data_IF_062013073974
#
_entry.id   IF_062013073974
#
_cell.length_a   1.000
_cell.length_b   1.000
_cell.length_c   1.000
_cell.angle_alpha   90.00
_cell.angle_beta   90.00
_cell.angle_gamma   90.00
#
_symmetry.space_group_name_H-M   'P 1'
#
loop_
_entity.id
_entity.type
_entity.pdbx_description
1 polymer ?
#
# COMPACT_ATOMS: atom_id res chain seq x y z
N UNK A 1 12.46 -36.99 11.34
CA UNK A 1 12.33 -36.19 12.45
C UNK A 1 11.42 -36.44 13.80
N UNK A 2 12.44 -36.98 15.04
CA UNK A 2 11.58 -37.76 15.95
C UNK A 2 10.41 -37.37 16.69
N UNK A 3 9.26 -37.72 16.41
CA UNK A 3 8.10 -36.99 17.07
C UNK A 3 8.04 -36.76 18.47
N UNK A 4 8.40 -37.86 19.51
CA UNK A 4 8.22 -38.19 20.71
C UNK A 4 9.04 -36.97 21.97
N UNK A 5 9.77 -36.46 20.98
CA UNK A 5 10.80 -35.27 21.50
C UNK A 5 10.45 -33.64 21.65
N UNK A 6 9.51 -33.71 20.61
CA UNK A 6 8.48 -32.13 20.37
C UNK A 6 7.94 -31.47 21.38
N UNK A 7 8.11 -29.87 21.79
CA UNK A 7 7.53 -30.13 22.94
C UNK A 7 5.63 -30.47 22.52
N UNK A 8 5.06 -29.90 21.60
CA UNK A 8 3.77 -29.98 21.36
C UNK A 8 3.10 -30.93 21.26
N UNK A 9 3.85 -32.43 20.76
CA UNK A 9 3.74 -33.90 21.44
C UNK A 9 3.67 -34.09 23.00
N UNK A 10 4.69 -33.75 23.86
CA UNK A 10 4.09 -33.77 24.96
C UNK A 10 3.04 -32.75 26.05
N UNK A 11 3.20 -31.58 25.18
CA UNK A 11 1.84 -31.01 25.63
C UNK A 11 0.36 -31.64 25.37
N UNK A 12 0.27 -32.25 23.97
CA UNK A 12 -0.71 -33.25 24.16
C UNK A 12 -0.98 -34.31 24.53
N UNK A 13 0.29 -35.18 25.10
CA UNK A 13 -0.35 -35.96 26.15
C UNK A 13 -0.42 -35.63 27.07
N UNK A 14 0.10 -34.23 27.99
CA UNK A 14 -0.38 -34.50 29.12
C UNK A 14 -1.75 -33.26 29.12
N UNK A 15 -2.03 -33.14 27.90
CA UNK A 15 -3.60 -32.50 27.98
C UNK A 15 -5.08 -33.61 27.93
N UNK A 16 -4.68 -34.62 26.84
CA UNK A 16 -5.05 -35.62 27.02
C UNK A 16 -5.31 -36.60 28.43
N UNK A 17 -3.91 -36.42 29.33
CA UNK A 17 -4.12 -36.87 30.64
C UNK A 17 -4.55 -36.50 31.90
N UNK A 18 -5.03 -34.84 31.17
CA UNK A 18 -6.03 -33.97 32.46
C UNK A 18 -7.27 -34.14 31.83
N UNK A 19 -7.53 -34.09 30.69
CA UNK A 19 -9.25 -34.19 29.83
C UNK A 19 -9.15 -35.62 30.49
N UNK A 20 -8.91 -36.56 30.87
CA UNK A 20 -9.42 -38.36 31.02
C UNK A 20 -9.46 -37.53 32.64
N UNK A 21 -8.74 -37.33 33.63
CA UNK A 21 -8.95 -36.85 34.92
C UNK A 21 -9.85 -36.10 35.34
N UNK A 22 -10.26 -35.52 34.26
CA UNK A 22 -11.55 -34.36 34.70
C UNK A 22 -12.97 -34.45 33.93
N UNK A 23 -12.59 -35.13 33.24
CA UNK A 23 -13.85 -35.31 32.26
C UNK A 23 -14.54 -36.55 31.83
N UNK A 24 -13.11 -37.96 32.36
CA UNK A 24 -13.09 -39.02 31.62
C UNK A 24 -13.49 -39.20 29.84
N UNK A 25 -12.77 -38.42 29.39
CA UNK A 25 -12.85 -38.39 28.22
C UNK A 25 -11.18 -38.90 27.98
N UNK A 26 -10.82 -39.78 27.10
CA UNK A 26 -9.43 -40.72 27.03
C UNK A 26 -9.04 -39.92 25.70
N UNK A 27 -8.12 -39.61 25.03
CA UNK A 27 -7.37 -39.73 23.85
C UNK A 27 -6.77 -40.37 23.66
N UNK A 28 -6.65 -41.51 22.01
CA UNK A 28 -6.23 -42.62 21.80
C UNK A 28 -4.63 -41.76 21.12
N UNK A 29 -3.34 -42.33 21.26
CA UNK A 29 -2.11 -41.76 20.55
C UNK A 29 -2.09 -41.34 18.87
N UNK A 30 -3.25 -41.81 17.87
CA UNK A 30 -3.53 -40.72 16.93
C UNK A 30 -4.55 -39.55 17.33
N UNK A 31 -5.04 -39.55 18.51
CA UNK A 31 -5.66 -37.78 18.75
C UNK A 31 -4.79 -37.28 19.48
N UNK A 32 -4.08 -37.51 20.39
CA UNK A 32 -2.82 -37.26 20.98
C UNK A 32 -1.72 -36.54 19.86
N UNK A 33 -1.19 -37.23 18.55
CA UNK A 33 -0.50 -37.00 17.72
C UNK A 33 -1.46 -35.52 16.97
N UNK A 34 -2.95 -36.18 16.72
CA UNK A 34 -3.74 -34.97 15.67
C UNK A 34 -3.35 -33.47 16.14
N UNK A 35 -3.65 -33.70 17.94
CA UNK A 35 -3.83 -32.32 18.89
C UNK A 35 -2.54 -31.62 18.76
N UNK A 36 -1.23 -32.24 18.83
CA UNK A 36 0.07 -32.08 18.52
C UNK A 36 0.31 -31.62 17.33
N UNK A 37 -0.25 -32.00 15.79
CA UNK A 37 -0.29 -31.14 15.12
C UNK A 37 -1.08 -30.28 14.66
N UNK A 38 -1.99 -29.54 15.52
CA UNK A 38 -2.39 -28.77 15.67
C UNK A 38 -2.29 -27.64 16.30
N UNK A 39 -1.02 -27.91 16.91
CA UNK A 39 -0.54 -26.77 18.28
C UNK A 39 0.57 -26.17 17.35
N UNK A 40 1.16 -27.63 16.31
CA UNK A 40 2.45 -26.92 15.12
C UNK A 40 2.17 -26.25 14.51
N UNK A 41 0.83 -25.97 13.94
CA UNK A 41 -0.22 -26.01 12.79
C UNK A 41 -0.62 -24.06 13.08
N UNK A 42 -0.71 -23.86 14.10
CA UNK A 42 -0.90 -22.72 15.06
C UNK A 42 0.20 -21.83 14.93
N UNK A 43 0.07 -20.82 14.71
CA UNK A 43 1.13 -19.29 15.02
C UNK A 43 0.93 -19.10 16.20
N UNK A 44 2.57 -19.08 17.05
CA UNK A 44 3.19 -18.82 17.90
C UNK A 44 3.80 -17.38 18.15
N UNK A 45 3.33 -16.94 19.10
CA UNK A 45 3.87 -14.94 19.10
C UNK A 45 4.60 -15.07 19.70
N UNK A 46 5.35 -16.37 20.54
CA UNK A 46 6.73 -16.33 21.44
C UNK A 46 7.09 -18.09 20.74
N UNK A 47 7.74 -17.68 19.76
CA UNK A 47 8.93 -19.23 19.47
C UNK A 47 10.26 -19.19 19.74
N UNK A 48 10.70 -19.39 21.20
CA UNK A 48 11.76 -19.90 21.38
C UNK A 48 12.53 -20.52 20.73
N UNK A 49 11.72 -21.03 19.90
CA UNK A 49 12.45 -22.30 18.81
C UNK A 49 12.98 -21.60 17.53
N UNK A 50 12.45 -20.64 17.14
CA UNK A 50 13.23 -19.70 15.97
C UNK A 50 14.56 -19.98 15.36
N UNK A 51 15.67 -19.63 16.47
CA UNK A 51 16.52 -20.44 16.13
C UNK A 51 17.27 -22.10 16.18
N UNK A 52 16.23 -22.74 16.28
CA UNK A 52 17.05 -24.25 16.20
C UNK A 52 17.34 -25.26 14.61
N UNK A 53 17.89 -25.61 15.29
CA UNK A 53 18.38 -26.51 13.90
C UNK A 53 17.43 -26.83 12.57
N UNK A 54 16.45 -27.54 13.45
CA UNK A 54 15.57 -27.91 12.74
C UNK A 54 14.98 -26.95 11.44
N UNK A 55 15.49 -25.83 11.79
CA UNK A 55 14.32 -24.90 10.79
C UNK A 55 15.46 -24.23 10.20
N UNK A 56 16.79 -24.42 10.30
CA UNK A 56 18.05 -23.84 9.18
C UNK A 56 17.21 -23.95 7.57
N UNK A 57 16.97 -25.09 7.26
CA UNK A 57 16.53 -24.87 5.39
C UNK A 57 15.21 -23.79 5.46
N UNK A 58 14.50 -23.78 6.32
CA UNK A 58 13.57 -22.68 6.46
C UNK A 58 14.16 -21.25 6.31
N UNK A 59 14.93 -20.94 7.14
CA UNK A 59 15.54 -19.84 7.61
C UNK A 59 16.15 -19.69 6.00
N UNK A 60 17.16 -19.99 5.85
CA UNK A 60 17.72 -20.28 4.34
C UNK A 60 17.12 -19.21 2.63
N UNK A 61 15.91 -20.35 2.69
CA UNK A 61 14.86 -19.94 1.37
C UNK A 61 13.96 -18.80 2.02
N UNK A 62 13.92 -18.16 3.12
CA UNK A 62 12.95 -16.85 3.78
C UNK A 62 14.13 -15.99 3.72
N UNK A 63 15.56 -15.85 3.49
CA UNK A 63 16.53 -14.92 3.36
C UNK A 63 16.64 -14.74 1.78
N UNK A 64 16.68 -16.23 0.99
CA UNK A 64 16.63 -16.05 -0.37
C UNK A 64 15.50 -15.49 -0.70
N UNK A 65 14.06 -15.64 -0.41
CA UNK A 65 13.34 -15.12 -0.96
C UNK A 65 12.78 -13.55 -0.60
N UNK A 66 13.50 -13.12 0.63
CA UNK A 66 13.58 -11.57 0.46
C UNK A 66 14.23 -10.80 0.21
N UNK A 67 15.63 -11.53 -0.49
CA UNK A 67 16.79 -10.84 -1.04
C UNK A 67 16.08 -10.62 -2.33
N UNK A 68 15.30 -12.20 -3.17
CA UNK A 68 14.71 -12.09 -4.40
C UNK A 68 13.41 -10.90 -4.35
N UNK A 69 12.85 -11.22 -3.77
CA UNK A 69 11.66 -9.89 -3.18
C UNK A 69 12.37 -8.60 -3.89
N UNK A 70 13.40 -7.96 -2.86
CA UNK A 70 13.80 -7.14 -2.92
C UNK A 70 14.09 -6.23 -3.97
N UNK A 71 14.71 -7.51 -4.94
CA UNK A 71 15.42 -7.10 -5.97
C UNK A 71 14.56 -7.14 -7.53
N UNK A 72 13.40 -7.17 -6.83
CA UNK A 72 12.11 -7.05 -8.05
C UNK A 72 11.55 -6.09 -7.90
N UNK A 73 11.78 -4.93 -6.46
CA UNK A 73 10.95 -3.85 -6.30
C UNK A 73 12.25 -3.12 -5.81
N UNK A 74 11.31 -1.23 -5.75
CA UNK A 74 12.51 0.13 -6.14
C UNK A 74 12.20 0.21 -4.52
N UNK A 75 11.92 -0.20 -3.38
CA UNK A 75 11.63 0.23 -2.14
C UNK A 75 12.78 -0.49 -1.42
N UNK A 76 13.64 0.18 -0.39
CA UNK A 76 13.98 -0.96 0.74
C UNK A 76 13.38 -1.53 1.82
N UNK A 77 13.74 -2.53 2.04
CA UNK A 77 13.65 -3.34 3.14
C UNK A 77 13.98 -2.53 4.49
N UNK A 78 12.90 -1.85 5.60
CA UNK A 78 13.49 -1.62 6.61
C UNK A 78 13.84 -3.20 7.68
N UNK A 79 14.63 -2.90 8.33
CA UNK A 79 14.58 -4.64 9.40
C UNK A 79 14.64 -5.40 9.20
N UNK A 80 15.48 -5.94 8.19
CA UNK A 80 15.60 -7.04 7.59
C UNK A 80 15.55 -8.23 8.72
N UNK A 81 16.07 -7.89 9.33
CA UNK A 81 15.86 -9.19 10.96
C UNK A 81 14.34 -9.36 11.24
N UNK A 82 14.07 -8.21 11.39
CA UNK A 82 12.93 -8.44 12.05
C UNK A 82 11.51 -8.49 10.66
N UNK A 83 11.61 -8.48 10.22
CA UNK A 83 11.06 -9.35 8.78
C UNK A 83 11.63 -10.87 8.77
N UNK A 84 12.38 -11.28 9.03
CA UNK A 84 12.42 -12.48 8.90
C UNK A 84 11.88 -13.11 9.96
N UNK A 85 12.48 -12.56 11.40
CA UNK A 85 11.36 -13.24 12.92
C UNK A 85 10.43 -13.51 12.45
N UNK A 86 9.54 -12.26 11.43
CA UNK A 86 8.12 -12.26 11.47
C UNK A 86 7.77 -13.47 10.29
N UNK A 87 8.62 -13.63 9.37
CA UNK A 87 8.91 -14.64 8.37
C UNK A 87 8.73 -15.89 8.93
N UNK A 88 9.69 -16.15 9.56
CA UNK A 88 10.02 -17.27 9.76
C UNK A 88 8.80 -17.73 11.42
N UNK A 89 8.43 -17.20 12.04
CA UNK A 89 7.23 -17.76 12.80
C UNK A 89 5.74 -17.76 11.92
N UNK A 90 5.54 -17.12 11.02
CA UNK A 90 4.58 -17.37 10.17
C UNK A 90 4.78 -18.51 9.43
N UNK A 91 6.05 -18.75 8.55
CA UNK A 91 6.13 -19.82 7.80
C UNK A 91 5.91 -21.49 8.43
N UNK A 92 6.71 -21.51 9.72
CA UNK A 92 6.92 -22.47 10.03
C UNK A 92 5.44 -23.58 10.22
N UNK A 93 4.19 -22.10 10.71
CA UNK A 93 3.52 -22.54 11.27
C UNK A 93 2.46 -22.81 9.61
N UNK A 94 2.99 -22.45 8.61
CA UNK A 94 2.29 -22.37 7.29
C UNK A 94 2.83 -23.88 6.56
N UNK A 95 4.09 -24.08 7.08
CA UNK A 95 4.72 -25.24 6.51
C UNK A 95 4.03 -26.53 6.96
N UNK A 96 3.36 -26.40 8.21
CA UNK A 96 2.80 -26.99 9.03
C UNK A 96 1.92 -27.99 8.63
N UNK A 97 0.60 -26.38 7.80
CA UNK A 97 -0.72 -26.78 7.40
C UNK A 97 -0.25 -27.10 6.57
N UNK A 98 0.72 -26.52 5.52
CA UNK A 98 0.82 -27.26 4.14
C UNK A 98 0.90 -28.80 4.12
N UNK A 99 1.95 -29.38 5.23
CA UNK A 99 2.37 -30.51 5.32
C UNK A 99 1.55 -31.33 5.57
N UNK A 100 0.22 -31.18 6.26
CA UNK A 100 -0.98 -31.90 6.92
C UNK A 100 -2.25 -31.43 6.32
N UNK A 101 -2.49 -30.78 4.74
CA UNK A 101 -3.17 -30.35 4.38
C UNK A 101 -4.38 -29.68 5.19
N UNK A 102 -3.70 -28.76 6.18
CA UNK A 102 -4.93 -27.62 6.64
C UNK A 102 -5.16 -26.46 6.26
N UNK A 103 -6.45 -26.32 5.75
CA UNK A 103 -6.81 -25.49 5.19
C UNK A 103 -7.00 -24.03 6.30
N UNK A 104 -6.19 -23.24 5.20
CA UNK A 104 -6.28 -21.67 5.95
C UNK A 104 -6.52 -20.44 4.76
N UNK A 105 -7.64 -19.64 5.48
CA UNK A 105 -8.64 -18.49 4.76
C UNK A 105 -7.34 -17.70 5.52
N UNK A 106 -7.31 -16.36 4.18
CA UNK A 106 -6.71 -14.74 4.98
C UNK A 106 -8.32 -14.52 4.53
N UNK A 107 -9.49 -14.15 5.35
CA UNK A 107 -10.25 -12.87 4.94
C UNK A 107 -9.90 -11.42 4.07
N UNK A 108 -9.00 -11.05 4.20
CA UNK A 108 -8.65 -10.29 3.20
C UNK A 108 -7.47 -10.24 1.86
N UNK A 109 -7.62 -11.39 1.76
CA UNK A 109 -6.95 -11.55 0.14
C UNK A 109 -7.56 -10.96 -0.86
N UNK A 110 -9.20 -10.89 -0.49
CA UNK A 110 -9.66 -10.19 -1.69
C UNK A 110 -9.58 -8.34 -1.83
N UNK A 111 -9.01 -8.11 -0.80
CA UNK A 111 -8.51 -6.64 -0.32
C UNK A 111 -7.30 -6.04 -0.81
N UNK A 112 -6.56 -6.93 -0.42
CA UNK A 112 -5.09 -7.00 -0.64
C UNK A 112 -4.98 -6.83 -2.11
N UNK A 113 -5.63 -8.44 -2.76
CA UNK A 113 -5.09 -8.38 -4.42
C UNK A 113 -5.74 -6.91 -5.05
N UNK A 114 -6.87 -6.46 -4.17
CA UNK A 114 -7.42 -5.01 -5.27
C UNK A 114 -6.26 -3.61 -4.59
N UNK A 115 -6.30 -3.78 -3.64
CA UNK A 115 -5.33 -2.57 -3.22
C UNK A 115 -4.13 -2.35 -3.22
N UNK A 116 -3.58 -3.64 -3.57
CA UNK A 116 -1.79 -3.70 -3.11
C UNK A 116 -1.52 -4.87 -4.58
N UNK A 117 -2.08 -4.97 -5.26
CA UNK A 117 -2.19 -5.83 -6.66
C UNK A 117 -0.93 -6.01 -6.70
N UNK A 118 0.00 -4.87 -7.63
CA UNK A 118 1.57 -4.94 -8.01
C UNK A 118 2.43 -5.80 -6.60
N UNK A 119 2.29 -5.47 -5.26
CA UNK A 119 2.77 -5.80 -4.63
C UNK A 119 2.48 -7.32 -4.42
N UNK A 120 1.40 -7.87 -4.46
CA UNK A 120 1.32 -9.18 -4.11
C UNK A 120 1.42 -9.88 -5.38
N UNK A 121 1.44 -9.53 -6.63
CA UNK A 121 2.20 -10.43 -7.74
C UNK A 121 3.45 -10.38 -7.82
N UNK A 122 4.37 -9.34 -7.03
CA UNK A 122 5.97 -9.50 -6.48
C UNK A 122 6.02 -10.46 -5.74
N UNK A 123 5.06 -10.49 -4.56
CA UNK A 123 5.40 -11.44 -3.75
C UNK A 123 4.61 -12.68 -4.18
N UNK A 124 3.77 -13.22 -4.99
CA UNK A 124 3.83 -14.13 -5.88
C UNK A 124 4.66 -15.34 -6.59
N UNK A 125 5.47 -14.36 -7.36
CA UNK A 125 6.86 -14.14 -8.06
C UNK A 125 7.62 -15.25 -7.33
N UNK A 126 7.83 -14.05 -6.36
CA UNK A 126 9.53 -14.60 -5.19
C UNK A 126 9.07 -15.74 -4.74
N UNK A 127 7.32 -15.99 -4.30
CA UNK A 127 7.22 -17.03 -3.70
C UNK A 127 7.31 -18.59 -3.96
N UNK A 128 7.82 -18.31 -4.93
CA UNK A 128 8.00 -19.67 -6.31
C UNK A 128 9.64 -20.62 -5.14
N UNK A 129 10.27 -19.59 -4.89
CA UNK A 129 11.70 -20.10 -4.26
C UNK A 129 11.07 -20.64 -2.96
N UNK A 130 9.90 -20.49 -2.44
CA UNK A 130 9.70 -20.91 -1.06
C UNK A 130 8.71 -22.27 -1.66
N UNK A 131 7.84 -22.38 -2.65
CA UNK A 131 7.27 -23.80 -3.14
C UNK A 131 8.18 -24.49 -3.84
N UNK A 132 9.08 -24.23 -4.28
CA UNK A 132 10.42 -25.29 -4.85
C UNK A 132 11.57 -25.41 -3.60
N UNK A 133 11.95 -24.86 -2.78
CA UNK A 133 12.63 -25.47 -1.63
C UNK A 133 11.43 -26.22 -0.63
N UNK A 134 10.39 -25.83 -0.20
CA UNK A 134 9.48 -26.68 0.91
C UNK A 134 8.94 -27.78 0.23
N UNK A 135 8.58 -28.05 -1.47
CA UNK A 135 8.16 -28.68 -1.79
C UNK A 135 6.58 -28.51 -1.56
N UNK A 136 6.03 -27.51 -1.45
CA UNK A 136 5.03 -27.10 -1.07
C UNK A 136 3.89 -26.22 -2.72
N UNK A 137 2.77 -26.11 -2.46
CA UNK A 137 2.19 -25.05 -3.26
C UNK A 137 1.29 -23.53 -2.22
N UNK A 138 1.44 -22.56 -2.44
CA UNK A 138 1.14 -21.60 -2.07
C UNK A 138 -0.42 -21.23 -2.38
N UNK A 139 -1.02 -20.96 -1.91
CA UNK A 139 -2.72 -20.42 -2.61
C UNK A 139 -2.90 -18.75 -2.29
N UNK A 140 -3.39 -17.82 -3.43
CA UNK A 140 -3.89 -16.59 -2.81
C UNK A 140 -4.00 -16.14 -1.69
N UNK A 141 -4.58 -16.72 -0.63
CA UNK A 141 -4.54 -16.73 0.90
C UNK A 141 -3.11 -16.32 1.77
N UNK A 142 -2.18 -17.83 1.42
CA UNK A 142 -0.73 -17.50 1.71
C UNK A 142 0.14 -16.07 1.29
N UNK A 143 -0.30 -16.35 -0.19
CA UNK A 143 0.34 -15.13 -0.82
C UNK A 143 0.24 -13.71 0.18
N UNK A 144 -1.72 -13.41 -0.43
CA UNK A 144 -1.67 -12.20 0.75
C UNK A 144 -1.44 -12.01 1.81
N UNK A 145 -1.20 -13.31 2.80
CA UNK A 145 -0.27 -13.07 4.40
C UNK A 145 1.36 -12.80 3.99
N UNK A 146 1.72 -13.48 3.14
CA UNK A 146 3.47 -12.99 2.81
C UNK A 146 3.71 -11.76 2.59
N UNK A 147 2.63 -10.97 2.04
CA UNK A 147 2.39 -9.35 1.00
C UNK A 147 2.55 -8.77 2.11
N UNK A 148 1.40 -8.77 3.26
CA UNK A 148 0.85 -8.20 4.49
C UNK A 148 2.21 -8.18 4.93
N UNK A 149 3.12 -9.24 5.52
CA UNK A 149 4.46 -9.01 6.36
C UNK A 149 5.50 -8.55 5.57
N UNK A 150 5.97 -8.64 4.31
CA UNK A 150 6.43 -8.07 3.38
C UNK A 150 6.23 -6.77 3.48
N UNK A 151 4.91 -6.01 2.90
CA UNK A 151 4.53 -4.77 3.01
C UNK A 151 4.51 -3.71 4.12
N UNK A 152 4.28 -4.51 5.58
CA UNK A 152 4.70 -3.87 6.71
C UNK A 152 5.74 -3.37 7.12
N UNK A 153 7.18 -3.96 6.39
CA UNK A 153 8.70 -3.69 6.69
C UNK A 153 9.16 -3.04 5.49
N UNK A 154 8.18 -2.77 4.24
CA UNK A 154 8.61 -2.11 3.13
C UNK A 154 8.80 -0.71 4.15
N UNK A 155 10.36 0.18 3.45
CA UNK A 155 10.27 1.62 3.84
C UNK A 155 9.37 1.69 2.81
N UNK A 156 8.37 2.88 3.57
CA UNK A 156 7.93 3.85 2.64
C UNK A 156 8.86 5.39 2.47
N UNK A 157 10.22 4.44 1.79
CA UNK A 157 10.83 5.83 0.78
C UNK A 157 9.94 6.29 -0.10
N UNK A 158 9.23 7.14 -0.31
CA UNK A 158 8.58 7.73 -1.56
C UNK A 158 10.13 7.71 -2.25
N UNK A 159 9.83 6.57 -2.68
CA UNK A 159 11.31 6.38 -4.03
C UNK A 159 11.22 7.48 -4.46
N UNK A 160 12.62 8.67 -4.14
CA UNK A 160 12.87 10.12 -4.27
C UNK A 160 13.02 10.87 -3.37
N UNK A 161 13.82 10.83 -1.99
CA UNK A 161 13.83 12.09 -1.56
C UNK A 161 14.84 12.67 -2.28
N UNK A 162 14.48 12.45 -3.88
CA UNK A 162 15.52 13.39 -4.76
C UNK A 162 14.29 14.15 -5.44
N UNK A 163 12.80 13.95 -5.17
CA UNK A 163 12.07 14.51 -5.22
C UNK A 163 11.24 15.06 -4.65
N UNK A 164 11.62 15.50 -3.67
CA UNK A 164 10.14 16.68 -2.82
C UNK A 164 10.49 18.05 -3.54
N UNK A 165 9.21 17.76 -4.43
CA UNK A 165 9.37 19.09 -4.98
C UNK A 165 9.01 20.81 -4.45
N UNK A 166 10.01 21.14 -4.65
CA UNK A 166 9.89 22.51 -4.46
C UNK A 166 8.66 23.63 -4.99
N UNK A 167 7.83 23.61 -4.24
CA UNK A 167 6.20 24.17 -5.13
C UNK A 167 6.13 25.61 -4.51
N UNK A 168 6.10 26.43 -5.65
CA UNK A 168 5.37 27.75 -4.84
C UNK A 168 4.38 28.20 -5.18
N UNK A 169 3.34 29.18 -4.38
CA UNK A 169 2.03 29.31 -5.13
C UNK A 169 2.11 30.54 -4.91
N UNK A 170 1.81 30.99 -6.42
CA UNK A 170 1.10 32.31 -6.95
C UNK A 170 -0.33 32.71 -6.92
N UNK A 171 -0.80 33.69 -5.58
CA UNK A 171 -2.25 34.30 -5.78
C UNK A 171 -1.95 35.90 -5.25
N UNK A 172 -3.16 35.89 -6.31
CA UNK A 172 -2.94 37.72 -5.72
C UNK A 172 -4.38 38.19 -5.03
N UNK A 173 -5.56 37.15 -4.83
CA UNK A 173 -6.44 37.21 -4.48
C UNK A 173 -6.70 37.23 -2.90
N UNK A 174 -6.19 37.98 -2.26
CA UNK A 174 -5.69 38.39 -1.14
C UNK A 174 -5.25 37.35 0.52
N UNK A 175 -5.14 36.93 1.55
CA UNK A 175 -4.46 36.44 2.27
C UNK A 175 -5.51 35.43 2.39
N UNK A 176 -6.94 35.70 2.79
CA UNK A 176 -7.79 34.64 2.79
C UNK A 176 -7.76 33.51 1.39
N UNK A 177 -7.91 33.83 0.27
CA UNK A 177 -7.95 32.91 -0.94
C UNK A 177 -6.86 32.26 -0.92
N UNK A 178 -5.53 33.01 0.02
CA UNK A 178 -4.30 31.93 -0.42
C UNK A 178 -3.80 30.99 0.11
N UNK A 179 -4.60 31.71 1.50
CA UNK A 179 -4.72 30.39 2.40
C UNK A 179 -5.38 29.26 2.38
N UNK A 180 -6.72 29.31 1.66
CA UNK A 180 -7.59 28.15 1.00
C UNK A 180 -6.68 27.19 0.15
N UNK A 181 -6.37 28.28 -1.17
CA UNK A 181 -5.12 27.71 -2.11
C UNK A 181 -4.54 26.64 -1.40
N UNK A 182 -3.46 27.45 -0.40
CA UNK A 182 -2.44 26.36 0.31
C UNK A 182 -2.99 25.16 1.10
N UNK A 183 -3.81 25.75 1.93
CA UNK A 183 -4.54 24.25 2.37
C UNK A 183 -5.11 23.45 1.53
N UNK A 184 -5.52 23.72 0.72
CA UNK A 184 -6.87 22.66 -0.56
C UNK A 184 -4.98 21.92 -1.11
N UNK A 185 -4.35 22.26 -1.34
CA UNK A 185 -2.75 22.14 -2.05
C UNK A 185 -1.92 21.09 -1.59
N UNK A 186 -1.97 21.10 0.01
CA UNK A 186 -1.38 20.71 1.56
C UNK A 186 -2.09 19.38 1.62
N UNK A 187 -3.15 19.65 1.27
CA UNK A 187 -4.41 18.18 1.31
C UNK A 187 -4.02 17.37 0.35
N UNK A 188 -3.91 17.58 -0.62
CA UNK A 188 -3.70 16.73 -1.77
C UNK A 188 -2.29 16.43 -2.24
N UNK A 189 -1.48 17.17 -1.76
CA UNK A 189 0.29 16.92 -1.76
C UNK A 189 1.28 16.88 -0.28
N UNK A 190 0.61 16.15 0.22
CA UNK A 190 1.45 16.02 1.50
C UNK A 190 2.25 15.98 1.83
N UNK A 191 3.19 15.20 0.64
CA UNK A 191 4.87 15.10 1.12
C UNK A 191 5.24 16.40 0.04
N UNK A 192 5.29 17.70 -0.06
CA UNK A 192 5.57 18.42 -1.03
C UNK A 192 5.79 19.41 -0.55
N UNK A 193 7.09 20.60 -0.69
CA UNK A 193 7.39 21.39 0.07
C UNK A 193 6.85 22.43 -0.47
N UNK A 194 6.23 22.98 -0.40
CA UNK A 194 4.87 23.92 -0.19
C UNK A 194 4.57 25.12 1.34
N UNK A 195 6.23 25.94 1.24
CA UNK A 195 5.96 26.53 2.15
C UNK A 195 5.34 28.29 2.41
N UNK A 196 5.03 28.82 1.54
CA UNK A 196 5.00 29.84 1.38
C UNK A 196 4.55 30.59 0.20
N UNK A 197 3.12 31.78 0.49
CA UNK A 197 2.14 31.71 -1.12
C UNK A 197 2.74 33.58 -1.41
N UNK A 198 3.01 33.63 -2.44
CA UNK A 198 3.32 34.98 -2.81
C UNK A 198 2.62 35.45 -3.89
N UNK A 199 2.73 37.17 -4.09
CA UNK A 199 1.96 37.79 -4.91
C UNK A 199 2.66 37.71 -6.19
N UNK A 200 2.30 37.74 -7.38
CA UNK A 200 2.81 38.35 -8.87
C UNK A 200 4.17 38.93 -8.59
N UNK A 201 4.33 40.41 -7.94
CA UNK A 201 5.15 41.18 -7.67
C UNK A 201 6.01 40.32 -7.02
N UNK A 202 5.95 39.63 -5.58
CA UNK A 202 6.81 38.86 -4.99
C UNK A 202 7.52 37.98 -5.65
N UNK A 203 6.68 37.19 -5.93
CA UNK A 203 7.52 36.01 -6.67
C UNK A 203 8.42 36.27 -7.99
N UNK A 204 8.09 37.37 -8.77
CA UNK A 204 8.86 38.40 -9.65
C UNK A 204 10.17 38.41 -9.25
N UNK A 205 9.97 39.06 -7.75
CA UNK A 205 11.75 39.26 -7.11
C UNK A 205 12.35 38.60 -6.75
N UNK A 206 12.06 37.59 -6.84
CA UNK A 206 12.93 36.17 -6.38
C UNK A 206 13.33 35.63 -7.68
N UNK A 207 12.33 35.40 -8.17
CA UNK A 207 12.36 34.74 -9.68
C UNK A 207 13.48 33.78 -10.04
N UNK A 208 14.76 35.33 -10.23
CA UNK A 208 16.08 34.42 -10.41
C UNK A 208 16.67 33.60 -9.88
N UNK A 209 16.77 34.06 -8.39
CA UNK A 209 17.32 33.19 -7.18
C UNK A 209 16.68 32.03 -6.65
N UNK A 210 15.14 31.91 -6.94
CA UNK A 210 14.55 30.99 -7.22
C UNK A 210 15.40 29.61 -7.38
N UNK A 211 14.73 28.47 -6.26
CA UNK A 211 15.12 27.42 -6.83
C UNK A 211 13.95 26.46 -6.70
N UNK A 212 13.18 26.39 -7.41
CA UNK A 212 11.97 25.60 -7.55
C UNK A 212 11.45 24.52 -9.06
N UNK A 213 10.25 23.65 -8.29
CA UNK A 213 10.77 22.82 -9.47
C UNK A 213 8.86 22.97 -9.75
N UNK A 214 7.94 23.55 -9.81
CA UNK A 214 6.76 23.75 -10.36
C UNK A 214 6.44 25.05 -9.51
N UNK A 215 5.43 26.27 -10.55
CA UNK A 215 4.76 27.22 -9.66
C UNK A 215 3.33 26.80 -9.96
N UNK A 216 2.54 26.82 -8.91
CA UNK A 216 1.28 26.56 -9.08
C UNK A 216 0.35 28.51 -9.24
N UNK A 217 0.13 28.66 -9.93
CA UNK A 217 -0.75 30.41 -10.03
C UNK A 217 -2.31 29.95 -10.42
N UNK A 218 -2.83 30.81 -10.11
CA UNK A 218 -4.52 31.89 -10.37
C UNK A 218 -4.25 32.58 -11.25
N UNK A 219 -2.92 33.11 -11.51
CA UNK A 219 -3.00 34.66 -12.79
C UNK A 219 -2.41 33.79 -13.72
N UNK A 220 -3.64 33.67 -14.62
CA UNK A 220 -3.50 33.24 -15.83
C UNK A 220 -2.28 34.30 -17.06
N UNK A 221 -1.47 34.94 -16.87
CA UNK A 221 -0.90 35.91 -17.21
C UNK A 221 0.28 35.97 -16.84
N UNK A 222 0.71 34.88 -15.42
CA UNK A 222 2.06 34.80 -15.02
C UNK A 222 2.82 34.14 -16.40
N UNK A 223 4.09 34.82 -16.32
CA UNK A 223 5.05 33.90 -17.23
C UNK A 223 5.78 33.69 -16.18
N UNK A 224 7.19 32.49 -16.56
CA UNK A 224 7.82 32.42 -15.92
C UNK A 224 9.11 31.66 -16.22
N UNK A 225 10.07 31.13 -15.97
CA UNK A 225 10.89 30.44 -16.31
C UNK A 225 11.38 28.77 -15.92
N UNK A 226 10.11 28.91 -15.04
CA UNK A 226 9.77 27.46 -13.89
C UNK A 226 8.34 27.12 -14.74
N UNK A 227 8.33 25.70 -14.77
CA UNK A 227 7.33 25.21 -15.30
C UNK A 227 5.76 25.92 -14.15
N UNK A 228 4.92 25.65 -15.08
CA UNK A 228 3.64 26.64 -14.58
C UNK A 228 2.27 25.86 -14.57
N UNK A 229 1.53 25.58 -13.41
CA UNK A 229 0.29 24.95 -13.40
C UNK A 229 -0.44 25.96 -12.86
N UNK A 230 -1.86 26.19 -14.06
CA UNK A 230 -2.57 27.22 -13.73
C UNK A 230 -3.92 26.39 -13.37
N UNK A 231 -4.58 27.61 -12.01
CA UNK A 231 -5.39 26.42 -11.44
C UNK A 231 -6.24 27.71 -10.61
N UNK A 232 -7.32 26.92 -10.58
CA UNK A 232 -8.94 27.71 -9.73
C UNK A 232 -7.99 28.27 -8.33
N UNK A 233 -8.68 29.51 -7.62
CA UNK A 233 -8.74 29.38 -6.15
C UNK A 233 -8.86 28.40 -5.13
N UNK A 234 -10.29 28.08 -5.66
CA UNK A 234 -10.82 27.00 -5.14
C UNK A 234 -10.86 25.82 -6.45
N UNK A 235 -9.90 24.61 -5.49
CA UNK A 235 -9.47 23.72 -6.81
C UNK A 235 -10.75 22.98 -7.01
N UNK A 236 -10.91 22.86 -8.28
CA UNK A 236 -11.43 21.74 -8.85
C UNK A 236 -11.25 20.28 -9.39
N UNK A 237 -11.46 19.33 -9.72
CA UNK A 237 -11.04 18.04 -10.07
C UNK A 237 -10.10 18.12 -11.30
N UNK A 238 -10.43 19.06 -11.93
CA UNK A 238 -9.69 18.85 -13.31
C UNK A 238 -8.32 20.10 -12.85
N UNK A 239 -8.15 20.31 -12.11
CA UNK A 239 -7.01 21.41 -10.86
C UNK A 239 -6.39 19.99 -10.98
N UNK A 240 -6.80 19.61 -9.54
CA UNK A 240 -5.99 18.26 -8.77
C UNK A 240 -5.42 16.80 -9.63
N UNK A 241 -6.50 16.88 -10.44
CA UNK A 241 -5.92 16.33 -11.49
C UNK A 241 -4.60 16.31 -12.32
N UNK A 242 -4.76 17.64 -12.95
CA UNK A 242 -3.73 18.24 -13.61
C UNK A 242 -2.18 18.17 -12.71
N UNK A 243 -2.70 19.00 -11.08
CA UNK A 243 -1.68 18.51 -10.21
C UNK A 243 -0.91 17.40 -10.04
N UNK A 244 -2.06 16.26 -10.10
CA UNK A 244 -1.20 15.02 -9.94
C UNK A 244 -0.67 14.59 -10.87
N UNK A 245 -0.88 14.56 -12.08
CA UNK A 245 -0.22 13.82 -13.17
C UNK A 245 0.91 14.42 -13.35
N UNK A 246 0.94 15.98 -13.48
CA UNK A 246 2.47 16.75 -12.89
C UNK A 246 3.46 16.08 -12.25
N UNK A 247 3.01 16.20 -11.21
CA UNK A 247 3.94 15.67 -9.78
C UNK A 247 4.44 13.80 -9.64
N UNK A 248 3.92 13.37 -10.61
CA UNK A 248 3.74 12.02 -10.65
C UNK A 248 4.88 11.54 -11.88
N UNK A 249 4.63 12.32 -13.26
CA UNK A 249 4.98 12.09 -14.39
C UNK A 249 5.79 13.09 -14.86
N UNK A 250 6.49 14.07 -14.20
CA UNK A 250 7.08 15.15 -14.71
C UNK A 250 6.47 15.39 -16.54
N UNK A 251 5.28 15.53 -16.49
CA UNK A 251 5.00 15.71 -18.06
C UNK A 251 3.79 16.86 -17.66
N UNK A 252 3.73 18.02 -18.69
CA UNK A 252 2.52 18.28 -19.01
C UNK A 252 1.87 17.15 -20.23
N UNK A 253 0.78 16.70 -19.85
CA UNK A 253 -0.24 16.29 -20.78
C UNK A 253 -0.83 17.34 -21.13
N UNK A 254 -0.24 17.62 -22.44
CA UNK A 254 -1.14 18.23 -23.59
C UNK A 254 -2.21 17.00 -23.86
N UNK A 255 -3.03 17.00 -22.79
CA UNK A 255 -4.45 16.35 -23.66
C UNK A 255 -5.25 16.84 -24.56
N UNK A 256 -5.19 16.84 -25.58
CA UNK A 256 -6.09 18.10 -26.38
C UNK A 256 -7.58 18.29 -25.91
N UNK A 257 -7.95 17.45 -25.21
CA UNK A 257 -9.52 17.78 -24.46
C UNK A 257 -9.29 17.75 -22.95
N UNK A 258 -9.88 18.52 -22.25
CA UNK A 258 -10.26 18.12 -20.75
C UNK A 258 -10.93 17.04 -20.03
N UNK A 259 -10.73 16.84 -18.96
CA UNK A 259 -11.92 16.20 -18.30
C UNK A 259 -13.01 16.06 -18.69
N UNK A 260 -13.49 17.27 -18.41
CA UNK A 260 -15.24 17.78 -18.98
C UNK A 260 -15.10 17.39 -20.59
N UNK A 261 -14.19 18.44 -21.09
CA UNK A 261 -14.22 18.01 -22.61
C UNK A 261 -14.56 16.27 -22.88
N UNK A 262 -13.77 15.40 -22.20
CA UNK A 262 -13.98 14.24 -22.76
C UNK A 262 -15.57 13.85 -22.02
N UNK A 263 -15.77 13.98 -20.97
CA UNK A 263 -16.61 13.84 -20.43
C UNK A 263 -18.22 14.61 -21.08
N UNK A 264 -17.70 15.42 -21.19
CA UNK A 264 -19.00 15.84 -22.43
C UNK A 264 -19.52 14.92 -23.94
N UNK A 265 -17.51 14.58 -24.20
CA UNK A 265 -18.02 14.14 -25.73
C UNK A 265 -18.25 12.71 -25.31
N UNK A 266 -18.13 12.01 -24.25
CA UNK A 266 -19.22 10.88 -23.55
C UNK A 266 -20.24 11.18 -23.60
N UNK A 267 -20.81 11.67 -22.72
CA UNK A 267 -22.45 11.92 -22.28
C UNK A 267 -23.19 12.15 -23.58
N UNK A 268 -22.83 13.64 -24.88
CA UNK A 268 -23.54 13.69 -25.65
C UNK A 268 -23.15 12.42 -26.89
N UNK A 269 -22.69 11.37 -26.65
CA UNK A 269 -22.71 10.20 -27.26
C UNK A 269 -23.55 9.31 -27.32
N UNK A 270 -24.80 9.62 -25.61
CA UNK A 270 -25.65 9.16 -25.46
C UNK A 270 -26.88 9.27 -24.95
N UNK A 271 -26.65 11.22 -24.48
CA UNK A 271 -28.06 11.85 -24.32
C UNK A 271 -27.78 12.86 -25.60
N UNK A 272 -29.10 12.98 -26.28
CA UNK A 272 -28.89 13.67 -27.62
C UNK A 272 -29.78 15.08 -27.09
N UNK A 273 -30.74 15.27 -25.70
CA UNK A 273 -30.88 16.77 -25.30
C UNK A 273 -29.52 17.38 -24.39
N UNK A 274 -29.14 18.07 -25.17
CA UNK A 274 -28.07 19.24 -24.53
C UNK A 274 -28.31 19.90 -23.17
N UNK A 275 -29.76 19.71 -22.94
CA UNK A 275 -29.79 20.56 -21.28
C UNK A 275 -29.63 19.53 -20.90
N UNK A 276 -30.44 18.48 -20.77
CA UNK A 276 -30.14 16.80 -19.93
C UNK A 276 -28.72 16.66 -19.53
N UNK A 277 -27.95 16.17 -20.97
CA UNK A 277 -26.38 16.29 -20.96
C UNK A 277 -26.06 17.54 -20.15
N UNK A 278 -25.96 18.65 -20.16
CA UNK A 278 -25.17 19.31 -19.29
C UNK A 278 -25.55 19.27 -17.84
N UNK A 279 -26.65 19.19 -17.55
CA UNK A 279 -27.21 19.14 -16.05
C UNK A 279 -26.53 17.73 -15.31
N UNK A 280 -26.65 16.70 -16.59
CA UNK A 280 -26.22 15.08 -15.74
C UNK A 280 -24.76 15.02 -15.62
N UNK A 281 -23.61 15.74 -16.62
CA UNK A 281 -22.45 16.27 -16.66
C UNK A 281 -21.98 16.80 -15.09
N UNK A 282 -23.08 17.85 -14.97
CA UNK A 282 -22.89 18.79 -13.41
C UNK A 282 -22.68 18.03 -12.44
N UNK A 283 -24.02 16.99 -12.53
CA UNK A 283 -24.11 16.24 -11.39
C UNK A 283 -23.20 14.83 -11.42
N UNK A 284 -22.66 14.46 -12.21
CA UNK A 284 -21.71 13.81 -11.75
C UNK A 284 -20.37 14.04 -11.27
N UNK A 285 -20.03 15.53 -12.12
CA UNK A 285 -18.89 16.34 -11.48
C UNK A 285 -19.27 16.72 -10.08
N UNK A 286 -20.40 16.56 -9.47
CA UNK A 286 -20.23 16.99 -8.49
C UNK A 286 -20.02 15.78 -7.84
N UNK A 287 -20.49 14.81 -7.91
CA UNK A 287 -20.48 13.53 -7.42
C UNK A 287 -19.00 13.06 -7.02
N UNK A 288 -17.76 12.91 -8.08
CA UNK A 288 -16.39 13.03 -8.11
C UNK A 288 -15.73 13.74 -7.19
N UNK A 289 -15.91 15.42 -7.40
CA UNK A 289 -15.97 16.23 -6.63
C UNK A 289 -16.27 16.28 -5.07
N UNK A 290 -17.11 15.42 -4.80
CA UNK A 290 -17.21 14.84 -3.48
C UNK A 290 -16.64 13.75 -2.90
N UNK A 291 -16.83 12.86 -3.69
CA UNK A 291 -15.55 11.43 -3.26
C UNK A 291 -13.73 11.74 -3.15
N UNK A 292 -13.49 12.90 -4.11
CA UNK A 292 -12.08 12.81 -4.09
C UNK A 292 -11.46 14.26 -2.78
N UNK A 293 -13.00 14.60 -2.67
CA UNK A 293 -13.22 15.53 -1.22
C UNK A 293 -12.71 14.47 -0.21
N UNK A 294 -14.25 13.45 -0.40
CA UNK A 294 -13.98 12.58 1.21
C UNK A 294 -12.70 11.63 1.10
N UNK A 295 -12.43 11.41 0.15
CA UNK A 295 -10.78 10.13 0.50
C UNK A 295 -9.92 11.02 0.99
N UNK A 296 -9.56 12.34 0.64
CA UNK A 296 -8.76 13.34 1.49
C UNK A 296 -9.08 13.89 2.84
N UNK A 297 -10.10 13.58 3.38
CA UNK A 297 -10.90 13.88 4.54
C UNK A 297 -10.62 12.62 5.59
N UNK A 298 -10.21 11.07 5.02
CA UNK A 298 -10.19 9.94 5.57
C UNK A 298 -9.33 9.06 5.76
N UNK A 299 -8.14 9.83 5.53
CA UNK A 299 -7.01 9.69 5.75
C UNK A 299 -6.24 10.17 6.69
N UNK A 300 -7.01 11.33 7.71
CA UNK A 300 -6.47 11.59 9.22
C UNK A 300 -7.38 10.56 10.53
N UNK A 301 -7.93 10.05 9.93
CA UNK A 301 -8.32 9.58 11.41
C UNK A 301 -7.82 7.93 11.37
#
# INVERSE_FOLDING_TARGET
MIWGKRIEYQVSKKLGERLFQKFEISLSGLEVSLVAVLLLSYRKDLDIHAESDDFRQLKLALEEFIWYFESQIRMEIENKDDLLRNLMIHCKALLFRKTYGIFSKNPLTKQIRSKYGELFLVTRKSAEILEGAWFIRLTDDDIAYLTIHIGGFLKYTPSSQKNMKKVYLVCDEGVAVSRLLLKQCKLYFPNEQIDTVFTTEQFKSVEDIAQVDVVITTNDDLDSRFPILRVNPILEAEDILKMLDYLKHNIFRNESKSFSENLSSLISSYIVDSKLASKFQEEVQTLINQEIVVQAFLEDI
#
